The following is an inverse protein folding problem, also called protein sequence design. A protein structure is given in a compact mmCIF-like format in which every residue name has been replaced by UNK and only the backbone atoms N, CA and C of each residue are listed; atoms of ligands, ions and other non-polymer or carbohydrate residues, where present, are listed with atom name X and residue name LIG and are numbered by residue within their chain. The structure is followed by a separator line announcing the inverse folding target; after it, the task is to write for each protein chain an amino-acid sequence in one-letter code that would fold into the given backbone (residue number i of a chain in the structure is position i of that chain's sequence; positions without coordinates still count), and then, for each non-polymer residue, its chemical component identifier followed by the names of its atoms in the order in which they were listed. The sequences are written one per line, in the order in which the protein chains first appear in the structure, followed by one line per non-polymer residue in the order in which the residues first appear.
data_IF_359313652837
#
_entry.id   IF_359313652837
#
_cell.length_a   1.000
_cell.length_b   1.000
_cell.length_c   1.000
_cell.angle_alpha   90.00
_cell.angle_beta   90.00
_cell.angle_gamma   90.00
#
_symmetry.space_group_name_H-M   'P 1'
#
loop_
_entity.id
_entity.type
_entity.pdbx_description
1 polymer ?
#
# COMPACT_ATOMS: atom_id res chain seq x y z
N UNK A 1 30.34 10.28 15.26
CA UNK A 1 29.60 10.34 14.20
C UNK A 1 29.38 9.22 12.90
N UNK A 2 30.06 8.01 13.15
CA UNK A 2 29.64 7.00 11.94
C UNK A 2 28.11 6.11 12.36
N UNK A 3 27.84 6.23 13.15
CA UNK A 3 26.59 4.82 13.23
C UNK A 3 24.94 5.69 12.82
N UNK A 4 25.09 6.96 12.44
CA UNK A 4 23.92 7.65 11.99
C UNK A 4 23.82 7.01 10.39
N UNK A 5 24.18 7.09 9.67
CA UNK A 5 24.82 6.76 8.34
C UNK A 5 24.69 5.01 7.93
N UNK A 6 25.24 4.83 8.44
CA UNK A 6 24.71 2.70 8.52
C UNK A 6 23.54 2.25 8.98
N UNK A 7 22.87 3.12 10.17
CA UNK A 7 21.34 2.80 9.77
C UNK A 7 20.30 3.27 9.07
N UNK A 8 20.93 4.38 8.27
CA UNK A 8 20.03 4.48 7.37
C UNK A 8 19.67 3.98 6.16
N UNK A 9 21.16 3.81 5.86
CA UNK A 9 21.30 2.32 4.64
C UNK A 9 20.71 1.10 5.16
N UNK A 10 20.42 0.26 6.08
CA UNK A 10 20.09 -0.62 6.42
C UNK A 10 18.35 -0.25 6.50
N UNK A 11 18.10 0.29 6.45
CA UNK A 11 16.74 1.21 6.52
C UNK A 11 16.02 1.28 5.34
N UNK A 12 16.43 1.87 4.40
CA UNK A 12 16.76 2.09 3.25
C UNK A 12 16.61 0.38 2.39
N UNK A 13 17.65 -0.05 2.41
CA UNK A 13 17.53 -1.91 2.04
C UNK A 13 16.74 -2.29 2.50
N UNK A 14 16.23 -2.42 3.79
CA UNK A 14 14.97 -3.26 4.29
C UNK A 14 13.60 -2.81 3.55
N UNK A 15 13.23 -1.10 3.06
CA UNK A 15 12.54 -0.97 2.48
C UNK A 15 12.44 -1.44 0.92
N UNK A 16 13.53 -0.96 0.31
CA UNK A 16 13.69 -1.76 -1.13
C UNK A 16 13.13 -3.54 -1.17
N UNK A 17 13.32 -3.94 -0.05
CA UNK A 17 13.40 -5.48 -0.46
C UNK A 17 11.94 -5.85 -0.20
N UNK A 18 11.15 -4.95 0.94
CA UNK A 18 9.89 -5.17 0.82
C UNK A 18 8.91 -4.70 0.09
N UNK A 19 9.29 -3.61 -0.35
CA UNK A 19 8.74 -3.24 -2.06
C UNK A 19 9.11 -4.06 -2.90
N UNK A 20 10.24 -4.63 -3.10
CA UNK A 20 10.50 -5.83 -4.63
C UNK A 20 9.42 -7.05 -4.16
N UNK A 21 9.30 -7.24 -3.05
CA UNK A 21 8.52 -8.79 -2.50
C UNK A 21 6.79 -8.24 -3.09
N UNK A 22 6.33 -6.99 -2.58
CA UNK A 22 5.08 -6.40 -3.09
C UNK A 22 4.96 -6.13 -5.16
N UNK A 23 6.23 -5.83 -5.40
CA UNK A 23 6.55 -5.83 -6.64
C UNK A 23 6.03 -7.49 -7.64
N UNK A 24 6.70 -8.16 -7.01
CA UNK A 24 6.30 -9.24 -7.51
C UNK A 24 4.97 -10.40 -7.21
N UNK A 25 4.17 -9.70 -6.36
CA UNK A 25 2.75 -10.35 -6.06
C UNK A 25 1.53 -9.09 -6.59
N UNK A 26 2.28 -7.88 -7.76
CA UNK A 26 1.80 -7.10 -8.80
C UNK A 26 2.40 -7.91 -9.99
N UNK A 27 2.87 -8.36 -10.51
CA UNK A 27 3.20 -9.09 -11.41
C UNK A 27 2.51 -10.42 -11.65
N UNK A 28 2.68 -10.91 -10.68
CA UNK A 28 1.58 -12.52 -10.60
C UNK A 28 0.38 -12.25 -10.48
N UNK A 29 -0.33 -11.01 -10.04
CA UNK A 29 -1.84 -10.27 -10.81
C UNK A 29 -2.08 -9.79 -12.14
N UNK A 30 -0.92 -9.13 -12.44
CA UNK A 30 -1.35 -8.72 -13.69
C UNK A 30 -1.04 -9.67 -14.95
N UNK A 31 -0.65 -11.20 -14.53
CA UNK A 31 -0.26 -11.91 -15.61
C UNK A 31 -1.66 -12.86 -15.35
N UNK A 32 -2.27 -12.92 -14.50
CA UNK A 32 -3.69 -13.50 -13.93
C UNK A 32 -5.24 -13.49 -14.53
N UNK A 33 -5.49 -14.25 -15.21
CA UNK A 33 -7.47 -13.83 -15.82
C UNK A 33 -8.22 -13.73 -14.48
N UNK A 34 -7.43 -14.73 -12.89
CA UNK A 34 -8.40 -14.86 -11.71
C UNK A 34 -9.20 -13.40 -11.51
N UNK A 35 -10.20 -13.78 -11.87
CA UNK A 35 -11.12 -12.88 -10.50
C UNK A 35 -10.46 -11.73 -9.84
N UNK A 36 -10.42 -12.90 -8.25
CA UNK A 36 -9.52 -11.69 -7.37
C UNK A 36 -7.88 -11.37 -7.89
N UNK A 37 -7.20 -11.84 -8.76
CA UNK A 37 -6.00 -11.52 -8.72
C UNK A 37 -5.40 -10.28 -7.80
N UNK A 38 -6.41 -8.97 -8.07
CA UNK A 38 -5.79 -8.42 -7.01
C UNK A 38 -5.73 -8.05 -5.85
N UNK A 39 -6.53 -9.33 -5.63
CA UNK A 39 -6.87 -9.28 -3.45
C UNK A 39 -5.61 -9.81 -3.26
N UNK A 40 -5.04 -10.66 -3.72
CA UNK A 40 -3.64 -11.44 -3.72
C UNK A 40 -2.37 -9.78 -3.21
N UNK A 41 -2.28 -9.02 -4.41
CA UNK A 41 -1.65 -7.88 -4.41
C UNK A 41 -2.40 -6.93 -3.45
N UNK A 42 -3.02 -6.73 -3.13
CA UNK A 42 -3.72 -5.74 -1.80
C UNK A 42 -3.10 -5.79 -0.84
N UNK A 43 -3.14 -7.62 -0.46
CA UNK A 43 -2.54 -8.56 0.43
C UNK A 43 -1.35 -8.15 0.84
N UNK A 44 -0.31 -8.26 -0.03
CA UNK A 44 1.04 -7.67 0.07
C UNK A 44 1.22 -6.41 0.18
N UNK A 45 0.39 -5.18 -0.11
CA UNK A 45 0.31 -3.50 0.11
C UNK A 45 0.25 -3.83 1.54
N UNK A 46 -1.10 -4.05 2.15
CA UNK A 46 -1.32 -3.93 3.61
C UNK A 46 -0.15 -4.52 4.08
N UNK A 47 -0.02 -5.89 4.26
CA UNK A 47 1.13 -6.58 4.73
C UNK A 47 2.49 -5.20 4.79
N UNK A 48 3.27 -4.91 4.07
CA UNK A 48 4.38 -4.10 3.39
C UNK A 48 3.94 -3.20 4.31
N UNK A 49 2.53 -2.59 4.50
CA UNK A 49 2.08 -1.48 5.05
C UNK A 49 2.50 -0.98 7.08
N UNK A 50 1.99 -2.87 7.26
CA UNK A 50 2.18 -2.93 8.40
C UNK A 50 3.46 -3.17 9.02
N UNK A 51 4.29 -4.13 8.03
CA UNK A 51 5.47 -4.29 8.64
C UNK A 51 6.44 -3.45 8.55
N UNK A 52 6.37 -1.83 7.73
CA UNK A 52 6.95 -0.71 7.55
C UNK A 52 6.36 0.38 8.67
N UNK A 53 5.16 -0.16 9.26
CA UNK A 53 4.66 0.79 10.68
C UNK A 53 5.16 0.18 11.98
N UNK A 54 5.14 -1.09 12.00
CA UNK A 54 5.34 -1.67 13.39
C UNK A 54 7.52 -1.74 13.45
N UNK A 55 8.05 -1.09 12.50
CA UNK A 55 9.30 -1.17 12.50
C UNK A 55 9.81 0.23 12.14
N UNK A 56 9.01 1.39 11.97
CA UNK A 56 9.58 2.69 12.23
C UNK A 56 10.05 3.13 10.51
N UNK A 57 9.53 2.52 9.80
CA UNK A 57 10.35 2.00 8.66
C UNK A 57 8.77 3.53 7.29
N UNK A 58 8.28 4.17 8.17
CA UNK A 58 7.39 4.64 6.98
C UNK A 58 8.15 6.10 6.67
N UNK A 59 9.00 6.68 7.64
CA UNK A 59 9.31 8.04 7.07
C UNK A 59 10.76 7.53 5.93
N UNK A 60 11.05 6.40 5.98
CA UNK A 60 12.30 6.25 5.15
C UNK A 60 11.61 5.29 3.93
N UNK A 61 10.73 4.65 4.02
CA UNK A 61 9.77 4.86 2.68
C UNK A 61 9.33 6.06 2.04
N UNK A 62 9.06 6.95 2.40
CA UNK A 62 8.66 8.18 1.99
C UNK A 62 10.43 8.82 0.88
N UNK A 63 11.36 8.72 2.18
CA UNK A 63 12.52 9.24 1.64
C UNK A 63 13.16 7.94 0.43
N UNK A 64 12.85 7.07 0.41
CA UNK A 64 12.86 6.31 -1.12
C UNK A 64 12.50 5.73 -2.15
N UNK A 65 11.24 6.41 -1.79
CA UNK A 65 10.34 6.47 -2.98
C UNK A 65 10.75 7.13 -4.10
N UNK A 66 11.01 8.27 -4.27
CA UNK A 66 11.06 9.16 -4.77
C UNK A 66 12.11 8.52 -6.15
N UNK A 67 13.25 7.95 -5.84
CA UNK A 67 13.91 6.98 -6.15
C UNK A 67 13.54 5.87 -6.95
N UNK A 68 12.59 5.19 -6.14
CA UNK A 68 12.09 3.92 -6.64
C UNK A 68 11.29 4.19 -7.43
N UNK A 69 10.51 5.33 -7.83
CA UNK A 69 9.74 5.93 -8.38
C UNK A 69 10.16 6.27 -9.47
N UNK A 70 10.85 6.85 -9.91
CA UNK A 70 11.50 8.09 -10.82
C UNK A 70 11.00 8.77 -10.86
N UNK A 71 9.46 9.86 -9.75
CA UNK A 71 9.03 10.20 -9.39
C UNK A 71 8.78 11.07 -8.16
N UNK A 72 8.29 12.37 -8.37
CA UNK A 72 8.49 13.02 -7.05
C UNK A 72 7.03 12.45 -6.14
N UNK A 73 7.38 12.00 -4.91
CA UNK A 73 6.40 11.87 -4.16
C UNK A 73 5.98 13.28 -3.43
N UNK A 74 4.98 12.79 -2.95
CA UNK A 74 3.90 14.45 -2.67
C UNK A 74 4.45 13.99 -0.79
N UNK A 75 4.51 14.99 -0.17
CA UNK A 75 4.38 14.86 1.03
C UNK A 75 3.32 14.17 2.30
N UNK A 76 2.24 14.90 1.19
CA UNK A 76 0.60 14.59 1.89
C UNK A 76 -0.05 12.77 1.18
N UNK A 77 0.98 12.39 0.36
CA UNK A 77 0.74 11.15 -0.29
C UNK A 77 0.61 10.12 0.89
N UNK A 78 -0.46 9.59 1.97
CA UNK A 78 -0.80 8.33 2.40
C UNK A 78 0.20 6.89 1.99
N UNK A 79 1.10 6.81 3.03
CA UNK A 79 1.93 5.66 2.54
C UNK A 79 1.64 4.55 1.66
N UNK A 80 0.27 4.00 2.35
CA UNK A 80 -0.44 2.67 1.29
C UNK A 80 -0.36 3.23 -0.34
N UNK A 81 -0.63 5.21 -0.90
CA UNK A 81 -1.02 5.00 -2.23
C UNK A 81 1.17 5.24 -2.74
N UNK A 82 1.66 5.36 -1.81
CA UNK A 82 3.07 5.51 -2.10
C UNK A 82 3.64 4.06 -2.38
N UNK A 83 3.50 3.05 -1.77
CA UNK A 83 3.72 1.37 -2.25
C UNK A 83 2.74 0.80 -3.37
N UNK A 84 1.15 1.59 -3.42
CA UNK A 84 0.67 0.97 -4.67
C UNK A 84 1.57 1.56 -5.89
N UNK A 85 1.80 3.00 -5.94
CA UNK A 85 2.76 3.87 -6.90
C UNK A 85 3.94 2.77 -7.32
N UNK A 86 4.48 2.10 -6.21
CA UNK A 86 6.09 2.17 -6.36
C UNK A 86 6.11 0.74 -7.15
N UNK A 87 4.72 -0.20 -6.51
CA UNK A 87 5.29 -1.85 -7.07
C UNK A 87 3.99 -1.57 -8.20
N UNK A 88 2.57 -1.13 -8.43
CA UNK A 88 1.73 -1.13 -9.28
C UNK A 88 2.22 -1.47 -10.76
N UNK A 89 1.82 -2.17 -11.50
CA UNK A 89 2.06 -2.19 -13.40
C UNK A 89 1.07 -1.88 -14.08
N UNK A 90 -0.04 -1.59 -13.53
CA UNK A 90 -0.87 -1.12 -14.01
C UNK A 90 -1.01 0.16 -14.65
N UNK A 91 -1.70 0.92 -15.71
CA UNK A 91 -2.04 2.60 -15.70
C UNK A 91 -2.53 2.71 -15.05
N UNK A 92 -3.62 2.09 -14.76
CA UNK A 92 -5.24 2.81 -14.74
C UNK A 92 -5.17 3.85 -13.29
N UNK A 93 -4.96 4.96 -13.33
CA UNK A 93 -5.27 5.69 -12.11
C UNK A 93 -6.37 6.00 -11.29
N UNK A 94 -7.66 5.30 -11.84
CA UNK A 94 -8.79 5.37 -10.87
C UNK A 94 -8.37 3.79 -10.13
N UNK A 95 -7.84 2.77 -10.98
CA UNK A 95 -8.04 2.20 -9.91
C UNK A 95 -7.06 2.13 -9.20
N UNK A 96 -6.05 2.50 -8.87
CA UNK A 96 -5.01 2.67 -8.02
C UNK A 96 -5.74 3.62 -6.85
N UNK A 97 -6.32 4.46 -7.40
CA UNK A 97 -6.95 5.61 -6.21
C UNK A 97 -7.79 4.98 -5.13
N UNK A 98 -8.96 3.79 -6.17
CA UNK A 98 -9.38 2.77 -5.24
C UNK A 98 -9.09 2.30 -4.52
N UNK A 99 -8.05 1.27 -4.84
CA UNK A 99 -7.23 0.39 -4.00
C UNK A 99 -7.01 1.49 -2.81
N UNK A 100 -6.34 2.91 -3.19
CA UNK A 100 -5.38 3.27 -1.50
C UNK A 100 -6.95 3.53 -0.63
N UNK A 101 -7.78 3.67 -1.27
CA UNK A 101 -9.04 3.52 -0.44
C UNK A 101 -9.79 3.10 0.18
N UNK A 102 -9.55 2.01 -0.35
CA UNK A 102 -10.59 0.34 0.14
C UNK A 102 -9.15 0.02 1.24
N UNK A 103 -7.91 0.25 1.02
CA UNK A 103 -6.81 -0.38 2.01
C UNK A 103 -7.16 0.80 3.01
N UNK A 104 -6.83 1.99 2.98
CA UNK A 104 -7.30 2.51 4.21
C UNK A 104 -8.38 2.54 5.18
N UNK A 105 -9.97 2.25 4.47
CA UNK A 105 -11.08 1.93 5.03
C UNK A 105 -10.63 0.71 5.65
N UNK A 106 -9.89 -0.66 5.30
CA UNK A 106 -9.62 -2.01 5.98
C UNK A 106 -8.75 -1.71 7.11
N UNK A 107 -7.98 -0.69 7.03
CA UNK A 107 -6.92 -0.42 7.73
C UNK A 107 -7.69 0.87 9.16
N UNK A 108 -8.21 1.58 9.01
CA UNK A 108 -8.92 2.26 10.06
C UNK A 108 -10.09 1.28 10.85
N UNK A 109 -10.34 -0.18 10.25
CA UNK A 109 -11.07 -1.13 10.43
C UNK A 109 -10.40 -2.41 11.56
N UNK A 110 -8.61 -1.85 11.45
CA UNK A 110 -7.94 -3.22 12.16
C UNK A 110 -7.73 -4.27 11.36
N UNK A 111 -8.40 -4.37 10.63
CA UNK A 111 -8.07 -5.94 9.75
C UNK A 111 -6.71 -6.63 9.33
N UNK A 112 -6.70 -7.45 9.71
CA UNK A 112 -5.82 -8.23 9.80
C UNK A 112 -5.43 -8.89 7.73
N UNK A 113 -4.36 -8.69 7.52
CA UNK A 113 -3.98 -8.64 6.36
C UNK A 113 -4.37 -10.45 5.34
N UNK A 114 -4.46 -11.31 6.51
CA UNK A 114 -4.70 -12.65 6.26
C UNK A 114 -6.37 -12.74 6.17
N UNK A 115 -7.03 -11.55 6.68
CA UNK A 115 -8.68 -11.70 6.92
C UNK A 115 -9.15 -10.44 5.41
N UNK A 116 -8.34 -9.79 4.54
CA UNK A 116 -8.43 -8.58 3.81
C UNK A 116 -9.42 -9.30 3.11
N UNK A 117 -8.96 -10.69 2.08
CA UNK A 117 -10.08 -10.78 1.33
C UNK A 117 -11.32 -11.45 1.48
N UNK A 118 -11.38 -11.90 2.65
CA UNK A 118 -12.83 -11.81 3.47
C UNK A 118 -13.79 -11.02 3.89
N UNK A 119 -12.83 -9.66 4.46
CA UNK A 119 -13.83 -8.32 4.88
C UNK A 119 -13.68 -7.46 3.19
N UNK A 120 -12.80 -7.75 2.25
CA UNK A 120 -13.28 -6.84 1.05
C UNK A 120 -14.69 -7.64 0.63
N UNK A 121 -15.06 -8.94 0.72
CA UNK A 121 -15.77 -9.58 -0.01
C UNK A 121 -17.08 -9.04 1.04
N UNK A 122 -17.31 -8.79 2.25
CA UNK A 122 -18.23 -8.67 3.09
C UNK A 122 -18.69 -7.66 2.73
N UNK A 123 -18.28 -6.29 2.30
CA UNK A 123 -18.05 -4.81 2.40
C UNK A 123 -18.18 -4.83 0.61
N UNK A 124 -19.24 -5.58 0.09
CA UNK A 124 -19.37 -5.28 -1.82
C UNK A 124 -18.05 -5.32 -2.79
N UNK A 125 -16.46 -5.97 -2.36
CA UNK A 125 -15.41 -5.95 -3.27
C UNK A 125 -14.89 -4.40 -2.91
N UNK A 126 -13.81 -4.40 -3.68
CA UNK A 126 -12.97 -2.92 -3.42
C UNK A 126 -14.13 -1.74 -4.02
N UNK A 127 -14.64 -1.62 -4.48
CA UNK A 127 -15.50 -0.44 -5.07
C UNK A 127 -16.36 -0.16 -3.32
N UNK A 128 -17.26 -1.10 -3.00
CA UNK A 128 -17.63 -0.86 -1.68
C UNK A 128 -16.66 -0.73 -0.81
N UNK A 129 -15.70 -1.06 -0.05
CA UNK A 129 -14.78 -0.45 0.83
C UNK A 129 -13.96 0.69 0.26
N UNK A 130 -13.81 1.43 -0.60
CA UNK A 130 -13.44 2.79 -1.59
C UNK A 130 -14.49 3.31 -1.37
N UNK A 131 -16.19 2.97 -1.15
CA UNK A 131 -16.89 4.29 -0.91
C UNK A 131 -16.81 4.34 0.31
N UNK A 132 -16.73 2.94 1.37
CA UNK A 132 -17.28 3.35 2.54
C UNK A 132 -16.22 4.27 3.14
N UNK A 133 -15.03 4.52 2.64
CA UNK A 133 -14.26 5.17 3.09
C UNK A 133 -13.58 6.79 2.79
N UNK A 134 -14.72 6.99 1.88
CA UNK A 134 -15.45 8.29 1.47
C UNK A 134 -16.33 9.05 2.13
N UNK A 135 -17.39 7.86 2.77
CA UNK A 135 -17.95 8.19 3.65
C UNK A 135 -17.66 8.51 4.71
N UNK A 136 -16.61 7.67 5.71
CA UNK A 136 -16.09 8.31 6.81
C UNK A 136 -15.56 9.44 6.82
N UNK A 137 -14.81 9.67 5.88
CA UNK A 137 -13.78 11.08 5.80
C UNK A 137 -14.91 12.24 5.61
N UNK A 138 -16.14 12.61 5.32
CA UNK A 138 -16.67 13.29 5.33
C UNK A 138 -17.58 13.56 6.61
N UNK A 139 -17.59 12.61 7.28
CA UNK A 139 -18.11 12.78 8.67
C UNK A 139 -17.13 13.57 9.62
N UNK A 140 -15.91 13.61 9.48
CA UNK A 140 -14.93 14.39 10.05
C UNK A 140 -14.70 15.88 9.57
N UNK A 141 -15.61 15.86 9.03
CA UNK A 141 -15.16 17.70 8.19
C UNK A 141 -16.33 17.98 8.26
N UNK A 142 -17.48 17.69 8.96
CA UNK A 142 -18.39 18.52 9.45
C UNK A 142 -18.72 18.89 11.22
#
# INVERSE_FOLDING_TARGET
MKSSVASSGLSAQKVVAQIRKVRKAAEKASESDRRFADYRYLRAVLHAYRYFEGNDLLPHLLETAPSLLMTPVRADWHPLRVIIEATCLQPDLRMRSRWTRALAHVLAEDIDPQELSRFIRANNGIAGCADLASKTRRRITR
#
